data_IF_571418346153
#
_entry.id   IF_571418346153
#
_cell.length_a   1.000
_cell.length_b   1.000
_cell.length_c   1.000
_cell.angle_alpha   90.00
_cell.angle_beta   90.00
_cell.angle_gamma   90.00
#
_symmetry.space_group_name_H-M   'P 1'
#
loop_
_entity.id
_entity.type
_entity.pdbx_description
1 polymer ?
#
# COMPACT_ATOMS: atom_id res chain seq x y z
N UNK A 1 5.72 13.99 14.39
CA UNK A 1 4.60 13.97 13.16
C UNK A 1 4.31 12.77 12.89
N UNK A 2 3.41 11.83 11.95
CA UNK A 2 2.99 10.68 11.48
C UNK A 2 2.80 10.59 10.10
N UNK A 3 2.80 9.73 9.41
CA UNK A 3 2.21 9.66 8.15
C UNK A 3 0.98 8.50 8.23
N UNK A 4 -0.41 8.95 7.90
CA UNK A 4 -1.00 8.18 7.45
C UNK A 4 -1.42 7.37 6.35
N UNK A 5 -1.60 6.31 6.49
CA UNK A 5 -1.36 5.34 5.16
C UNK A 5 -3.03 4.90 5.26
N UNK A 6 -3.48 4.80 4.03
CA UNK A 6 -4.83 4.17 3.61
C UNK A 6 -4.07 2.63 2.66
N UNK A 7 -5.26 2.12 2.30
CA UNK A 7 -5.47 0.89 1.32
C UNK A 7 -5.52 0.94 0.44
N UNK A 8 -4.90 -0.02 -0.61
CA UNK A 8 -4.93 -0.41 -2.07
C UNK A 8 -5.30 -2.08 -2.05
N UNK A 9 -5.68 -2.20 -3.46
CA UNK A 9 -6.10 -3.42 -3.62
C UNK A 9 -4.77 -3.74 -4.64
N UNK A 10 -4.56 -4.91 -5.31
CA UNK A 10 -3.70 -5.02 -6.03
C UNK A 10 -3.60 -3.82 -7.67
N UNK A 11 -4.71 -3.89 -7.77
CA UNK A 11 -5.91 -3.04 -8.99
C UNK A 11 -5.03 -1.46 -9.11
N UNK A 12 -4.78 -1.13 -7.83
CA UNK A 12 -4.72 0.63 -6.97
C UNK A 12 -5.87 1.17 -6.81
N UNK A 13 -6.96 0.55 -6.96
CA UNK A 13 -8.50 0.99 -6.30
C UNK A 13 -8.22 0.96 -4.42
N UNK A 14 -9.10 1.58 -4.37
CA UNK A 14 -9.47 1.39 -2.86
C UNK A 14 -9.89 0.27 -2.20
N UNK A 15 -8.81 -0.60 -1.26
CA UNK A 15 -9.56 -1.28 -0.36
C UNK A 15 -10.72 -1.61 0.01
N UNK A 16 -11.63 -2.04 -0.13
CA UNK A 16 -13.32 -2.43 0.38
C UNK A 16 -13.25 -2.06 2.20
N UNK A 17 -12.29 -1.83 2.74
CA UNK A 17 -12.24 -1.83 4.09
C UNK A 17 -11.32 0.04 4.33
N UNK A 18 -10.86 0.12 3.44
CA UNK A 18 -10.24 1.49 3.82
C UNK A 18 -10.47 2.43 3.99
N UNK A 19 -10.26 3.59 5.26
CA UNK A 19 -10.70 4.82 5.86
C UNK A 19 -10.02 5.32 4.46
N UNK A 20 -10.70 6.50 4.34
CA UNK A 20 -9.87 8.18 3.13
C UNK A 20 -10.66 8.92 4.13
N UNK A 21 -9.71 10.21 3.55
CA UNK A 21 -9.68 11.49 3.99
C UNK A 21 -8.63 12.67 3.86
N UNK A 22 -9.27 13.99 4.38
CA UNK A 22 -7.96 14.88 4.20
C UNK A 22 -6.70 14.56 5.10
N UNK A 23 -7.10 13.80 6.16
CA UNK A 23 -5.91 13.39 6.73
C UNK A 23 -5.18 12.09 6.41
N UNK A 24 -5.32 11.11 5.02
CA UNK A 24 -4.83 9.98 4.51
C UNK A 24 -3.16 11.42 4.04
N UNK A 25 -2.25 10.74 4.43
CA UNK A 25 -0.76 11.05 3.81
C UNK A 25 -0.57 10.17 2.85
N UNK A 26 -0.55 8.48 2.33
CA UNK A 26 -0.49 8.12 1.31
C UNK A 26 -1.18 6.74 1.36
N UNK A 27 -1.35 6.49 0.20
CA UNK A 27 -1.80 4.84 -0.26
C UNK A 27 -0.39 3.77 -0.07
N UNK A 28 -1.01 2.68 0.18
CA UNK A 28 0.43 1.42 0.19
C UNK A 28 -0.55 0.13 -0.31
N UNK A 29 0.12 -1.01 -0.81
CA UNK A 29 -0.88 -2.31 -0.64
C UNK A 29 -1.14 -2.99 0.87
N UNK A 30 -2.20 -2.90 0.50
CA UNK A 30 -3.31 -3.44 1.95
C UNK A 30 -3.93 -4.81 1.81
N UNK A 31 -3.90 -5.18 0.29
CA UNK A 31 -5.12 -6.32 0.12
C UNK A 31 -5.97 -6.08 0.20
N UNK A 32 -7.20 -7.10 -0.29
CA UNK A 32 -8.27 -6.77 -0.81
C UNK A 32 -9.39 -8.16 -0.94
N UNK A 33 -9.14 -9.01 0.00
CA UNK A 33 -9.78 -10.37 -0.36
C UNK A 33 -10.95 -10.48 -0.31
N UNK A 34 -12.00 -9.71 0.06
CA UNK A 34 -13.88 -9.92 -0.23
C UNK A 34 -13.91 -9.39 -1.82
N UNK A 35 -12.83 -8.45 -2.55
CA UNK A 35 -12.96 -7.81 -4.16
C UNK A 35 -12.86 -9.25 -4.76
N UNK A 36 -11.32 -9.89 -4.30
CA UNK A 36 -10.73 -11.09 -5.28
C UNK A 36 -11.22 -12.56 -4.68
N UNK A 37 -12.64 -12.22 -3.81
CA UNK A 37 -12.99 -13.58 -3.86
C UNK A 37 -13.47 -14.62 -4.81
N UNK A 38 -14.29 -13.95 -6.08
CA UNK A 38 -14.79 -14.39 -6.84
C UNK A 38 -13.54 -15.22 -8.08
N UNK A 39 -12.27 -14.52 -7.99
CA UNK A 39 -10.64 -14.89 -8.64
C UNK A 39 -10.16 -16.68 -7.90
N UNK A 40 -11.31 -16.96 -7.29
CA UNK A 40 -10.39 -18.53 -6.27
C UNK A 40 -11.10 -19.34 -7.04
N UNK A 41 -10.35 -20.85 -7.03
CA UNK A 41 -11.39 -21.86 -7.40
C UNK A 41 -11.52 -22.61 -5.97
N UNK A 42 -12.19 -23.74 -5.99
CA UNK A 42 -12.26 -24.44 -5.39
C UNK A 42 -11.21 -24.98 -4.16
N UNK A 43 -10.31 -25.30 -4.78
CA UNK A 43 -8.70 -26.26 -4.41
C UNK A 43 -7.90 -25.04 -3.63
N UNK A 44 -8.34 -24.05 -3.91
CA UNK A 44 -7.12 -22.89 -3.35
C UNK A 44 -7.64 -22.07 -2.23
N UNK A 45 -7.15 -21.99 -1.30
CA UNK A 45 -7.66 -21.27 -0.50
C UNK A 45 -8.24 -19.67 -0.61
N UNK A 46 -9.49 -19.55 0.03
CA UNK A 46 -9.96 -18.36 -1.04
C UNK A 46 -9.20 -17.32 -0.30
N UNK A 47 -9.23 -16.32 -1.27
CA UNK A 47 -9.05 -14.72 -1.08
C UNK A 47 -7.28 -14.64 -1.17
N UNK A 48 -6.44 -15.16 -0.86
CA UNK A 48 -5.06 -15.31 -0.97
C UNK A 48 -4.32 -14.14 -1.51
N UNK A 49 -5.16 -14.42 -3.17
CA UNK A 49 -4.62 -13.51 -4.66
C UNK A 49 -4.48 -12.05 -4.39
N UNK A 50 -5.67 -11.85 -3.25
CA UNK A 50 -6.28 -10.54 -3.27
C UNK A 50 -5.18 -9.96 -1.81
N UNK A 51 -4.91 -10.36 -1.12
CA UNK A 51 -4.26 -10.47 0.11
C UNK A 51 -2.55 -10.00 0.40
N UNK A 52 -1.82 -9.80 1.20
CA UNK A 52 -0.77 -9.39 0.96
C UNK A 52 0.28 -10.60 1.97
N UNK A 53 1.07 -11.29 1.29
CA UNK A 53 2.19 -12.42 1.91
C UNK A 53 2.95 -11.77 2.88
N UNK A 54 3.21 -12.23 3.92
CA UNK A 54 4.16 -12.10 4.49
C UNK A 54 4.37 -13.54 5.73
N UNK A 55 5.29 -13.08 6.41
CA UNK A 55 6.38 -14.12 7.35
C UNK A 55 5.59 -14.13 8.78
N UNK A 56 5.11 -15.29 9.06
CA UNK A 56 4.31 -15.29 10.48
C UNK A 56 5.00 -16.12 11.10
N UNK A 57 5.17 -16.05 12.42
CA UNK A 57 5.29 -17.16 13.73
C UNK A 57 5.14 -18.61 13.55
N UNK A 58 5.98 -19.40 13.28
CA UNK A 58 6.12 -20.98 13.18
C UNK A 58 4.81 -21.67 14.17
N UNK A 59 4.09 -20.85 15.13
CA UNK A 59 2.78 -21.31 16.05
C UNK A 59 2.11 -21.07 15.83
N UNK A 60 1.78 -19.91 14.46
CA UNK A 60 0.50 -19.32 13.94
C UNK A 60 0.28 -20.04 12.39
N UNK A 61 1.54 -20.13 11.63
CA UNK A 61 1.62 -20.71 10.53
C UNK A 61 2.97 -21.81 10.21
N UNK A 62 2.80 -23.29 10.00
CA UNK A 62 3.90 -24.33 9.99
C UNK A 62 4.69 -23.90 8.65
N UNK A 63 4.49 -23.28 7.69
CA UNK A 63 5.36 -22.66 6.49
C UNK A 63 5.85 -21.45 6.79
N UNK A 64 5.30 -21.11 8.30
CA UNK A 64 6.49 -19.35 8.42
C UNK A 64 6.15 -18.73 7.62
N UNK A 65 4.75 -18.51 6.56
CA UNK A 65 4.25 -17.59 6.01
C UNK A 65 2.60 -17.39 5.79
N UNK A 66 2.32 -16.86 5.41
CA UNK A 66 0.58 -16.57 5.54
C UNK A 66 0.45 -15.25 4.68
N UNK A 67 -0.94 -15.25 4.45
CA UNK A 67 -1.36 -14.32 3.83
C UNK A 67 -2.66 -13.39 4.69
N UNK A 68 -2.86 -11.98 4.40
CA UNK A 68 -3.56 -10.98 5.77
C UNK A 68 -4.02 -9.61 4.72
N UNK A 69 -4.71 -9.20 4.88
CA UNK A 69 -5.20 -7.40 4.46
C UNK A 69 -5.81 -6.71 5.64
N UNK A 70 -5.52 -5.32 5.14
CA UNK A 70 -5.62 -4.43 5.83
C UNK A 70 -4.97 -3.35 5.87
N UNK A 71 -4.96 -2.07 6.82
CA UNK A 71 -3.90 -0.76 6.50
C UNK A 71 -3.17 -0.92 7.61
N UNK A 72 -3.36 -2.30 8.72
CA UNK A 72 -2.39 -2.91 8.98
C UNK A 72 -0.85 -3.83 7.94
N UNK A 73 -1.54 -4.05 7.39
CA UNK A 73 -0.54 -4.26 5.99
C UNK A 73 0.14 -3.44 5.16
N UNK A 74 -0.68 -2.31 4.78
CA UNK A 74 -0.30 -0.97 4.38
C UNK A 74 0.60 -0.06 5.09
N UNK A 75 0.42 -0.10 6.21
CA UNK A 75 1.65 1.16 7.17
C UNK A 75 2.86 0.22 6.80
N UNK A 76 3.30 -0.79 7.39
CA UNK A 76 4.96 -1.56 6.94
C UNK A 76 4.98 -1.28 5.71
N UNK A 77 4.70 -1.59 4.45
CA UNK A 77 5.05 -0.93 3.56
C UNK A 77 5.77 0.29 3.36
N UNK A 78 4.74 1.35 3.71
CA UNK A 78 5.29 2.30 4.01
C UNK A 78 7.18 2.52 4.68
N UNK A 79 6.92 1.94 5.82
CA UNK A 79 8.32 2.09 6.69
C UNK A 79 9.11 1.35 5.86
N UNK A 80 8.60 0.09 5.30
CA UNK A 80 10.07 -0.68 4.43
C UNK A 80 10.51 0.31 3.34
N UNK A 81 9.96 0.76 2.76
CA UNK A 81 10.16 2.00 1.81
C UNK A 81 10.86 2.76 2.37
N UNK A 82 10.09 3.92 3.26
CA UNK A 82 11.09 4.71 4.48
C UNK A 82 12.69 4.16 4.92
N UNK A 83 12.84 2.82 5.43
CA UNK A 83 13.86 2.63 5.90
C UNK A 83 15.28 2.62 4.60
N UNK A 84 14.54 1.98 3.39
CA UNK A 84 15.29 1.68 2.31
C UNK A 84 15.94 2.88 1.51
N UNK A 85 14.91 4.07 1.92
CA UNK A 85 15.22 4.92 1.63
C UNK A 85 16.58 5.70 2.37
N UNK A 86 16.50 5.13 3.64
CA UNK A 86 17.22 5.76 4.87
C UNK A 86 18.58 5.30 4.22
N UNK A 87 18.79 3.95 4.44
CA UNK A 87 19.73 3.07 3.42
C UNK A 87 20.44 3.52 2.49
N UNK A 88 20.17 4.02 1.50
CA UNK A 88 20.31 4.16 0.17
C UNK A 88 20.89 5.92 0.52
N UNK A 89 20.50 6.47 0.89
CA UNK A 89 21.36 8.00 1.53
C UNK A 89 21.99 7.73 1.73
N UNK A 90 22.59 6.83 3.05
CA UNK A 90 23.37 6.38 3.67
C UNK A 90 24.76 6.05 3.00
N UNK A 91 24.81 4.98 1.78
CA UNK A 91 25.41 4.98 0.97
C UNK A 91 26.07 5.77 -0.41
N UNK A 92 24.87 6.70 -0.21
CA UNK A 92 25.84 8.23 -0.81
C UNK A 92 26.39 9.13 -0.18
N UNK A 93 26.28 8.69 1.02
CA UNK A 93 27.05 9.64 1.95
C UNK A 93 25.73 11.09 2.41
N UNK A 94 24.46 10.73 2.61
CA UNK A 94 24.02 11.91 2.68
C UNK A 94 23.14 11.20 3.87
N UNK A 95 22.57 12.64 5.07
CA UNK A 95 21.89 12.14 5.86
C UNK A 95 20.07 12.51 5.62
N UNK A 96 19.05 12.07 5.88
CA UNK A 96 17.95 12.39 5.60
C UNK A 96 17.45 12.83 6.70
N UNK A 97 16.92 14.13 7.52
CA UNK A 97 15.72 14.43 8.35
C UNK A 97 14.84 13.89 8.12
N UNK A 98 13.94 13.47 9.26
CA UNK A 98 12.90 13.29 9.37
C UNK A 98 11.75 14.05 8.30
N UNK A 99 11.95 15.33 8.33
CA UNK A 99 11.03 15.71 7.65
C UNK A 99 11.49 16.04 6.13
N UNK A 100 12.85 15.94 5.63
CA UNK A 100 13.04 15.59 4.17
C UNK A 100 12.42 14.11 3.68
N UNK A 101 12.37 12.91 4.81
CA UNK A 101 12.34 11.47 4.31
C UNK A 101 10.57 11.83 4.14
N UNK A 102 9.85 12.19 5.03
CA UNK A 102 8.31 12.57 5.36
C UNK A 102 7.78 13.53 4.06
N UNK A 103 8.60 14.69 3.34
CA UNK A 103 8.00 15.49 1.95
C UNK A 103 8.67 14.01 1.13
N UNK A 104 9.86 13.96 1.03
CA UNK A 104 10.12 12.57 -0.17
C UNK A 104 9.16 11.46 0.06
N UNK A 105 8.56 11.26 0.96
CA UNK A 105 7.61 9.69 0.95
C UNK A 105 6.34 10.44 0.16
N UNK A 106 5.60 11.62 0.76
CA UNK A 106 4.72 12.21 -0.04
C UNK A 106 4.72 12.39 -1.46
N UNK A 107 6.14 13.25 -1.84
CA UNK A 107 6.16 13.88 -3.28
C UNK A 107 6.50 12.86 -4.37
N UNK A 108 6.99 11.90 -4.22
CA UNK A 108 7.20 10.61 -5.14
C UNK A 108 6.17 9.42 -5.39
N UNK A 109 5.29 10.07 -4.83
CA UNK A 109 4.18 8.96 -4.84
C UNK A 109 3.65 7.94 -6.45
N UNK A 110 3.13 7.33 -6.81
CA UNK A 110 2.55 7.08 -8.24
C UNK A 110 0.79 7.52 -7.86
N UNK A 111 0.52 8.54 -8.57
CA UNK A 111 -0.74 8.48 -8.98
C UNK A 111 -1.63 7.50 -9.21
N UNK A 112 -3.00 7.54 -7.73
CA UNK A 112 -3.71 6.31 -8.27
C UNK A 112 -5.47 7.02 -8.21
N UNK A 113 -5.54 8.33 -8.71
CA UNK A 113 -7.01 8.84 -8.76
C UNK A 113 -7.54 8.35 -9.49
N UNK A 114 -7.07 8.81 -10.82
CA UNK A 114 -7.63 8.12 -12.26
C UNK A 114 -8.31 6.26 -11.70
N UNK A 115 -7.96 5.37 -11.21
CA UNK A 115 -8.07 4.39 -10.91
C UNK A 115 -9.38 4.20 -9.87
N UNK A 116 -9.63 4.85 -9.40
CA UNK A 116 -11.05 5.68 -8.06
C UNK A 116 -11.99 6.25 -8.89
N UNK A 117 -12.48 5.49 -9.94
CA UNK A 117 -13.78 5.16 -10.85
C UNK A 117 -14.88 4.07 -11.28
N UNK A 118 -16.09 4.50 -11.07
CA UNK A 118 -16.67 3.98 -11.39
C UNK A 118 -17.38 3.13 -9.98
N UNK A 119 -17.83 1.62 -10.24
CA UNK A 119 -17.76 0.64 -8.87
C UNK A 119 -16.92 -0.21 -9.05
N UNK A 120 -16.59 -1.31 -8.22
CA UNK A 120 -16.41 -2.63 -7.95
C UNK A 120 -17.03 -3.14 -7.39
N UNK A 121 -17.81 -4.79 -7.52
CA UNK A 121 -18.39 -5.84 -7.20
C UNK A 121 -17.57 -6.35 -6.07
N UNK A 122 -18.21 -6.72 -4.81
CA UNK A 122 -17.33 -7.96 -4.18
C UNK A 122 -18.44 -8.82 -3.21
N UNK A 123 -18.19 -9.67 -3.00
CA UNK A 123 -18.62 -10.29 -2.17
C UNK A 123 -17.55 -10.87 -0.51
N UNK A 124 -18.60 -10.60 0.38
CA UNK A 124 -17.99 -10.56 1.56
C UNK A 124 -18.20 -12.10 1.87
N UNK A 125 -17.43 -13.21 2.52
CA UNK A 125 -16.90 -14.24 3.01
C UNK A 125 -17.59 -14.47 4.73
N UNK A 126 -18.39 -14.59 5.25
CA UNK A 126 -18.33 -15.01 6.72
C UNK A 126 -17.95 -16.35 6.76
N UNK A 127 -16.99 -16.45 7.38
CA UNK A 127 -17.02 -17.98 8.50
C UNK A 127 -18.64 -19.04 8.81
N UNK A 128 -18.12 -20.16 8.33
CA UNK A 128 -19.29 -20.51 8.72
C UNK A 128 -20.96 -20.39 7.90
N UNK A 129 -20.82 -19.43 7.42
CA UNK A 129 -22.34 -19.04 6.55
C UNK A 129 -21.59 -18.96 4.94
N UNK A 130 -20.74 -19.03 4.46
CA UNK A 130 -20.22 -18.78 3.20
C UNK A 130 -20.19 -17.73 2.51
N UNK A 131 -19.98 -17.26 1.23
CA UNK A 131 -20.35 -16.20 0.29
C UNK A 131 -21.53 -15.52 0.62
N UNK A 132 -21.89 -13.90 1.11
CA UNK A 132 -22.60 -13.22 1.15
C UNK A 132 -22.77 -12.63 -0.28
N UNK A 133 -24.11 -11.76 -0.47
CA UNK A 133 -24.76 -11.52 -1.67
C UNK A 133 -23.50 -10.40 -2.26
N UNK A 134 -23.46 -10.35 -3.58
CA UNK A 134 -22.85 -9.18 -4.41
C UNK A 134 -23.47 -7.68 -3.61
N UNK A 135 -22.05 -6.78 -3.66
CA UNK A 135 -22.23 -5.99 -3.15
C UNK A 135 -21.44 -4.72 -3.95
N UNK A 136 -21.91 -3.79 -4.28
CA UNK A 136 -21.54 -2.33 -5.24
C UNK A 136 -20.52 -1.33 -4.07
N UNK A 137 -19.62 -1.35 -4.33
CA UNK A 137 -18.52 -0.68 -3.97
C UNK A 137 -18.09 0.44 -4.54
N UNK A 138 -18.43 2.09 -4.72
CA UNK A 138 -18.08 2.97 -5.27
C UNK A 138 -17.16 3.67 -5.05
N UNK A 139 -16.42 4.14 -6.04
CA UNK A 139 -14.91 4.10 -6.08
C UNK A 139 -14.34 5.75 -5.76
N UNK A 140 -15.59 6.56 -6.51
CA UNK A 140 -15.95 8.29 -6.78
C UNK A 140 -15.54 8.95 -5.59
N UNK A 141 -16.04 8.63 -4.01
CA UNK A 141 -15.73 8.75 -2.89
C UNK A 141 -14.29 9.13 -2.34
N UNK A 142 -13.56 7.81 -3.10
CA UNK A 142 -11.94 7.74 -2.73
C UNK A 142 -11.09 8.76 -3.82
N UNK A 143 -11.39 9.46 -4.90
CA UNK A 143 -10.73 10.01 -5.42
C UNK A 143 -10.20 11.17 -4.82
N UNK A 144 -9.29 12.05 -4.44
CA UNK A 144 -8.27 13.27 -4.20
C UNK A 144 -8.55 12.91 -2.66
N UNK A 145 -9.40 11.40 -2.01
CA UNK A 145 -8.89 11.28 -0.92
C UNK A 145 -8.17 9.94 -0.37
N UNK A 146 -7.53 9.63 -1.02
CA UNK A 146 -6.23 8.21 -0.66
C UNK A 146 -4.83 9.06 -0.49
N UNK A 147 -4.49 10.49 -0.45
CA UNK A 147 -3.80 10.60 0.57
C UNK A 147 -3.12 11.48 -1.11
N UNK A 148 -1.56 11.51 -1.75
CA UNK A 148 -0.54 12.23 -2.42
C UNK A 148 -0.34 11.14 -3.26
N UNK A 149 -1.08 9.47 -3.23
CA UNK A 149 -0.52 8.26 -3.98
C UNK A 149 -0.18 7.33 -3.50
N UNK A 150 0.03 6.25 -4.03
CA UNK A 150 0.64 5.05 -4.14
C UNK A 150 2.38 5.18 -3.43
N UNK A 151 2.57 4.58 -2.68
CA UNK A 151 4.31 5.06 -2.28
C UNK A 151 4.99 4.13 -3.19
N UNK A 152 5.90 4.73 -3.67
CA UNK A 152 6.46 4.15 -4.75
C UNK A 152 8.39 4.44 -4.50
N UNK A 153 8.82 2.83 -3.83
CA UNK A 153 10.48 3.04 -3.56
C UNK A 153 11.16 3.36 -4.98
N UNK A 154 10.66 2.71 -5.98
CA UNK A 154 11.18 3.27 -7.05
C UNK A 154 11.61 4.82 -7.33
N UNK A 155 10.22 5.54 -7.23
CA UNK A 155 10.62 7.10 -7.39
C UNK A 155 11.17 7.85 -6.47
N UNK A 156 11.30 7.41 -5.02
CA UNK A 156 11.49 7.64 -3.96
C UNK A 156 13.22 7.67 -4.05
N UNK A 157 13.90 6.46 -4.35
CA UNK A 157 15.45 5.93 -5.08
C UNK A 157 15.81 7.01 -5.46
N UNK A 158 15.24 7.16 -6.72
CA UNK A 158 15.45 8.00 -7.82
C UNK A 158 15.30 9.44 -7.67
N UNK A 159 14.54 10.04 -6.80
CA UNK A 159 14.67 11.57 -6.12
C UNK A 159 15.59 11.58 -5.28
N UNK A 160 16.27 10.67 -4.70
CA UNK A 160 17.11 10.55 -3.47
C UNK A 160 18.29 10.55 -4.28
N UNK A 161 19.00 10.01 -5.52
CA UNK A 161 19.95 9.63 -6.97
C UNK A 161 20.22 10.86 -7.43
N UNK A 162 18.84 11.72 -7.68
CA UNK A 162 19.01 13.15 -9.19
C UNK A 162 18.96 14.43 -7.98
N UNK A 163 18.97 14.34 -6.83
CA UNK A 163 19.40 15.25 -5.43
C UNK A 163 20.87 15.20 -5.34
N UNK A 164 21.89 14.29 -5.48
CA UNK A 164 22.71 13.76 -5.51
C UNK A 164 24.17 14.70 -6.60
N UNK A 165 23.35 14.46 -7.82
CA UNK A 165 23.75 15.17 -9.15
C UNK A 165 23.87 16.39 -8.86
N UNK A 166 22.80 17.50 -8.44
CA UNK A 166 22.91 18.95 -8.27
C UNK A 166 23.83 19.32 -7.23
N UNK A 167 24.89 18.58 -6.63
CA UNK A 167 25.70 19.58 -5.26
C UNK A 167 27.02 19.07 -5.84
N UNK A 168 27.35 19.61 -7.40
CA UNK A 168 29.01 19.67 -8.17
C UNK A 168 29.43 20.83 -7.57
N UNK A 169 30.34 20.45 -6.51
CA UNK A 169 31.12 21.73 -5.64
C UNK A 169 31.92 21.75 -7.20
N UNK A 170 31.90 23.51 -7.10
CA UNK A 170 33.18 24.12 -7.99
C UNK A 170 34.41 23.72 -7.22
N UNK A 171 35.26 23.84 -8.44
CA UNK A 171 36.65 23.55 -7.68
C UNK A 171 37.01 24.68 -7.27
#
# INVERSE_FOLDING_TARGET
>A
DYISVAATAADLTAATYTNYGPGTSVSAPGGDQDYYFDYVDEEHNYGEVGCVLSTLPYHVSESGYGYMEGTSMACPHVSGVAALAISYAAELRRHLTEKELRELLISTTTPIDECQTGAKTYSRYVADIGPQQPMQFKLEPYKNQMGSGQVSAAALLKAIAGAGEKMHFPN
#
